data_IF_194747799618
#
_entry.id   IF_194747799618
#
_cell.length_a   1.000
_cell.length_b   1.000
_cell.length_c   1.000
_cell.angle_alpha   90.00
_cell.angle_beta   90.00
_cell.angle_gamma   90.00
#
_symmetry.space_group_name_H-M   'P 1'
#
loop_
_entity.id
_entity.type
_entity.pdbx_description
1 polymer ?
#
# COMPACT_ATOMS: atom_id res chain seq x y z
N UNK A 1 -27.32 -2.14 -16.58
CA UNK A 1 -26.25 -1.71 -17.25
C UNK A 1 -25.04 -1.10 -16.32
N UNK A 2 -25.89 0.32 -15.51
CA UNK A 2 -25.30 0.75 -14.50
C UNK A 2 -25.50 -0.41 -13.17
N UNK A 3 -26.32 -1.13 -12.99
CA UNK A 3 -25.93 -2.24 -11.57
C UNK A 3 -25.24 -3.46 -12.00
N UNK A 4 -24.26 -3.47 -13.19
CA UNK A 4 -23.65 -4.54 -13.40
C UNK A 4 -22.09 -3.66 -12.76
N UNK A 5 -22.06 -2.46 -13.63
CA UNK A 5 -20.41 -1.93 -13.23
C UNK A 5 -20.75 -1.27 -11.70
N UNK A 6 -21.84 -1.33 -10.78
CA UNK A 6 -21.75 -1.11 -9.52
C UNK A 6 -21.28 -2.19 -8.33
N UNK A 7 -21.68 -3.55 -9.15
CA UNK A 7 -21.40 -4.78 -9.00
C UNK A 7 -20.32 -5.10 -8.92
N UNK A 8 -19.75 -5.01 -9.81
CA UNK A 8 -17.67 -4.74 -10.86
C UNK A 8 -17.14 -4.26 -9.87
N UNK A 9 -17.59 -2.69 -9.32
CA UNK A 9 -16.53 -1.85 -8.82
C UNK A 9 -16.75 -2.22 -7.18
N UNK A 10 -17.65 -2.79 -6.33
CA UNK A 10 -17.92 -3.22 -5.42
C UNK A 10 -16.83 -4.46 -5.32
N UNK A 11 -16.84 -5.30 -6.31
CA UNK A 11 -16.24 -6.71 -6.16
C UNK A 11 -14.47 -6.17 -6.20
N UNK A 12 -14.34 -5.14 -7.07
CA UNK A 12 -13.38 -4.70 -7.02
C UNK A 12 -12.33 -4.30 -5.77
N UNK A 13 -12.99 -3.52 -5.42
CA UNK A 13 -13.10 -2.61 -4.05
C UNK A 13 -12.64 -3.78 -2.94
N UNK A 14 -13.78 -4.70 -2.59
CA UNK A 14 -13.85 -5.90 -1.75
C UNK A 14 -12.40 -6.91 -2.17
N UNK A 15 -12.17 -7.20 -3.48
CA UNK A 15 -10.67 -7.40 -3.23
C UNK A 15 -9.48 -7.03 -3.25
N UNK A 16 -9.35 -5.67 -3.16
CA UNK A 16 -8.29 -4.78 -2.78
C UNK A 16 -8.07 -4.56 -1.25
N UNK A 17 -9.32 -4.31 -1.00
CA UNK A 17 -9.84 -4.86 0.42
C UNK A 17 -8.99 -5.82 1.20
N UNK A 18 -9.71 -7.07 0.88
CA UNK A 18 -9.13 -8.53 1.00
C UNK A 18 -7.46 -8.80 1.30
N UNK A 19 -6.67 -8.17 -0.30
CA UNK A 19 -5.46 -8.98 -0.10
C UNK A 19 -4.82 -7.69 0.30
N UNK A 20 -4.96 -6.59 0.74
CA UNK A 20 -4.18 -5.26 1.38
C UNK A 20 -4.47 -6.16 3.01
N UNK A 21 -5.66 -6.51 3.33
CA UNK A 21 -5.54 -7.22 4.79
C UNK A 21 -4.64 -8.30 4.93
N UNK A 22 -4.34 -9.41 3.57
CA UNK A 22 -4.00 -10.18 3.56
C UNK A 22 -2.20 -10.02 3.40
N UNK A 23 -1.74 -8.84 3.13
CA UNK A 23 -0.36 -8.27 3.20
C UNK A 23 0.15 -7.67 4.31
N UNK A 24 -0.73 -7.08 4.61
CA UNK A 24 -0.82 -6.59 6.52
C UNK A 24 -0.21 -7.41 7.16
N UNK A 25 -1.33 -8.82 7.32
CA UNK A 25 -0.76 -10.00 8.07
C UNK A 25 0.18 -10.77 7.87
N UNK A 26 1.00 -10.76 6.69
CA UNK A 26 2.22 -11.29 6.24
C UNK A 26 2.77 -10.26 6.62
N UNK A 27 3.39 -9.28 6.29
CA UNK A 27 4.56 -8.34 6.49
C UNK A 27 4.70 -8.02 8.05
N UNK A 28 3.70 -8.21 8.82
CA UNK A 28 3.49 -8.51 10.33
C UNK A 28 4.38 -9.78 10.83
N UNK A 29 3.60 -10.89 10.39
CA UNK A 29 4.36 -12.10 10.36
C UNK A 29 5.89 -12.19 9.94
N UNK A 30 6.00 -12.00 9.07
CA UNK A 30 7.94 -11.91 8.37
C UNK A 30 8.34 -11.01 9.24
N UNK A 31 7.81 -9.57 9.49
CA UNK A 31 8.29 -8.83 10.50
C UNK A 31 9.07 -9.77 11.72
N UNK A 32 8.03 -9.80 12.08
CA UNK A 32 8.29 -10.78 13.77
C UNK A 32 8.71 -11.91 13.58
N UNK A 33 9.00 -12.66 13.15
CA UNK A 33 9.72 -13.86 12.55
C UNK A 33 11.37 -14.29 11.70
N UNK A 34 10.79 -13.02 11.34
CA UNK A 34 12.82 -12.74 10.70
C UNK A 34 13.58 -12.20 11.28
N UNK A 35 12.89 -10.83 11.76
CA UNK A 35 13.82 -9.86 11.94
C UNK A 35 14.00 -9.55 13.70
N UNK A 36 12.36 -10.12 14.45
CA UNK A 36 12.58 -9.88 15.72
C UNK A 36 12.00 -8.57 16.06
N UNK A 37 11.62 -7.51 15.28
CA UNK A 37 10.72 -6.37 15.17
C UNK A 37 9.75 -6.31 15.26
N UNK A 38 9.27 -5.65 16.17
CA UNK A 38 7.69 -5.23 16.26
C UNK A 38 7.60 -3.95 15.74
N UNK A 39 7.36 -3.83 14.18
CA UNK A 39 7.09 -2.70 12.80
C UNK A 39 5.82 -2.12 13.69
N UNK A 40 5.66 -1.05 14.07
CA UNK A 40 4.83 -0.15 14.45
C UNK A 40 3.80 0.18 13.46
N UNK A 41 2.46 0.62 13.26
CA UNK A 41 1.76 0.98 12.44
C UNK A 41 2.08 1.57 11.30
N UNK A 42 2.82 2.93 11.61
CA UNK A 42 3.03 3.36 10.57
C UNK A 42 4.31 2.97 9.57
N UNK A 43 5.27 2.28 10.44
CA UNK A 43 6.59 1.45 9.74
C UNK A 43 5.56 0.46 8.36
N UNK A 44 4.32 -0.54 9.39
CA UNK A 44 3.88 -0.95 8.01
C UNK A 44 3.04 -0.63 6.92
N UNK A 45 2.31 0.41 7.27
CA UNK A 45 1.75 1.46 6.49
C UNK A 45 2.77 1.66 5.03
N UNK A 46 4.30 1.93 6.10
CA UNK A 46 5.55 2.59 4.70
C UNK A 46 5.44 1.18 4.13
N UNK A 47 5.93 0.30 4.69
CA UNK A 47 6.31 -1.22 3.85
C UNK A 47 5.28 -1.47 2.78
N UNK A 48 3.89 -1.67 3.44
CA UNK A 48 2.95 -1.98 2.13
C UNK A 48 2.80 -0.50 1.20
N UNK A 49 2.87 0.75 1.19
CA UNK A 49 2.95 1.50 0.18
C UNK A 49 4.04 1.92 -0.49
N UNK A 50 5.38 1.15 0.10
CA UNK A 50 6.34 1.28 -1.03
C UNK A 50 6.61 -0.32 -2.32
N UNK A 51 5.93 -1.62 -1.20
CA UNK A 51 5.26 -2.47 -1.79
C UNK A 51 4.54 -2.29 -3.24
N UNK A 52 3.38 -1.57 -3.10
CA UNK A 52 2.40 -0.76 -4.04
C UNK A 52 2.91 -0.21 -5.47
N UNK A 53 3.77 0.98 -4.72
CA UNK A 53 4.54 1.80 -5.73
C UNK A 53 5.29 0.93 -6.60
N UNK A 54 6.43 -0.03 -5.98
CA UNK A 54 7.10 -0.86 -6.49
C UNK A 54 6.28 -1.73 -7.73
N UNK A 55 5.22 -2.48 -7.22
CA UNK A 55 4.96 -3.40 -7.91
C UNK A 55 3.76 -2.73 -9.03
N UNK A 56 3.47 -1.18 -8.83
CA UNK A 56 2.85 -0.54 -10.03
C UNK A 56 4.14 -0.29 -11.29
N UNK A 57 5.09 0.20 -10.77
CA UNK A 57 6.25 0.83 -11.01
C UNK A 57 6.51 -0.49 -12.09
N UNK A 58 6.74 -1.61 -11.62
CA UNK A 58 7.10 -2.52 -12.24
C UNK A 58 5.85 -3.05 -13.24
N UNK A 59 5.01 -3.02 -13.08
CA UNK A 59 3.51 -3.51 -14.56
C UNK A 59 3.44 -2.09 -15.45
N UNK A 60 4.01 -0.86 -15.03
CA UNK A 60 4.30 0.12 -15.70
C UNK A 60 5.40 0.23 -16.87
N UNK A 61 6.36 -0.76 -16.79
CA UNK A 61 7.68 -1.03 -17.21
C UNK A 61 7.11 -2.28 -18.04
N UNK A 62 6.64 -3.36 -17.67
CA UNK A 62 5.91 -4.55 -18.19
C UNK A 62 5.33 -4.34 -19.17
N UNK A 63 3.98 -2.89 -18.74
CA UNK A 63 3.00 -3.09 -19.83
C UNK A 63 3.17 -2.04 -20.77
N UNK A 64 4.19 -1.09 -21.13
CA UNK A 64 5.02 -0.36 -21.65
C UNK A 64 3.63 0.96 -21.40
N UNK A 65 3.31 1.45 -20.20
CA UNK A 65 1.74 2.11 -20.47
C UNK A 65 2.41 3.27 -19.10
N UNK A 66 2.26 4.17 -19.56
CA UNK A 66 2.32 5.85 -18.80
C UNK A 66 1.28 5.62 -18.24
N UNK A 67 -0.03 5.11 -18.18
CA UNK A 67 -1.21 5.36 -17.94
C UNK A 67 -0.89 4.83 -16.13
N UNK A 68 -0.07 4.22 -15.48
CA UNK A 68 -0.01 3.87 -14.67
C UNK A 68 1.07 4.89 -13.28
N UNK A 69 1.10 5.93 -14.57
CA UNK A 69 2.10 7.00 -13.66
C UNK A 69 1.58 7.78 -12.66
N UNK A 70 0.03 7.66 -12.76
CA UNK A 70 -0.73 8.73 -12.28
C UNK A 70 -0.98 8.07 -10.67
N UNK A 71 -1.40 6.38 -10.14
CA UNK A 71 -1.53 5.91 -9.64
C UNK A 71 -0.38 5.92 -8.51
N UNK A 72 1.05 5.88 -9.29
CA UNK A 72 2.00 6.08 -8.67
C UNK A 72 2.18 7.31 -7.63
N UNK A 73 1.90 8.24 -8.65
CA UNK A 73 2.37 9.94 -7.75
C UNK A 73 1.16 10.00 -6.74
N UNK A 74 0.01 9.33 -6.29
CA UNK A 74 -1.05 9.27 -5.79
C UNK A 74 -0.76 8.33 -4.34
N UNK A 75 -0.04 7.69 -4.85
CA UNK A 75 0.21 7.04 -3.74
C UNK A 75 1.66 7.31 -3.01
N UNK A 76 2.18 8.38 -3.96
CA UNK A 76 3.49 9.09 -3.18
C UNK A 76 3.27 9.95 -1.97
N UNK A 77 1.87 10.79 -1.96
CA UNK A 77 1.65 11.47 -1.34
C UNK A 77 1.45 11.03 0.45
N UNK A 78 0.60 9.72 0.42
CA UNK A 78 0.73 9.36 1.91
C UNK A 78 1.81 8.94 2.25
N UNK A 79 2.75 8.82 1.41
CA UNK A 79 4.16 8.06 1.82
C UNK A 79 5.20 9.17 2.46
N UNK A 80 4.32 10.59 2.12
CA UNK A 80 5.14 11.49 2.70
C UNK A 80 4.78 11.78 3.67
N UNK A 81 3.43 11.76 3.95
CA UNK A 81 2.28 11.94 4.98
C UNK A 81 2.72 11.15 6.23
N UNK A 82 3.40 9.94 6.04
CA UNK A 82 3.47 8.55 6.74
C UNK A 82 4.71 9.31 7.44
N UNK A 83 5.88 9.48 6.46
CA UNK A 83 7.02 9.78 7.02
C UNK A 83 6.87 11.21 8.06
N UNK A 84 6.30 12.40 7.51
CA UNK A 84 6.09 13.48 8.83
C UNK A 84 5.54 13.11 10.06
N UNK A 85 4.39 12.43 9.88
CA UNK A 85 3.61 11.91 10.95
C UNK A 85 4.76 11.09 11.71
N UNK A 86 5.51 10.14 11.53
CA UNK A 86 6.58 9.11 12.07
C UNK A 86 7.46 10.00 12.51
N UNK A 87 8.02 10.75 12.18
CA UNK A 87 8.99 12.05 12.51
C UNK A 87 8.45 12.93 13.65
N UNK A 88 7.19 13.10 13.71
CA UNK A 88 6.52 14.04 14.16
C UNK A 88 6.26 13.58 15.81
N UNK A 89 5.94 11.89 15.78
CA UNK A 89 5.57 11.18 16.48
C UNK A 89 6.95 10.73 17.34
N UNK A 90 8.34 10.89 16.52
CA UNK A 90 9.35 10.72 17.67
C UNK A 90 9.86 11.88 18.11
N UNK A 91 9.19 13.14 17.78
CA UNK A 91 9.50 14.74 18.27
C UNK A 91 8.60 14.39 19.69
N UNK A 92 7.67 13.87 19.66
CA UNK A 92 7.06 14.34 21.12
C UNK A 92 6.86 12.98 22.32
N UNK A 93 7.53 12.15 21.96
CA UNK A 93 7.87 10.81 23.02
C UNK A 93 9.83 11.08 23.41
#
# INVERSE_FOLDING_TARGET
MVDMYLIITVAILGMILFYSLIAYFLIRFISRKAFKLTLTKYEMMEIMTWLAVLFITFMMIKNGSINLLLPVVLLIIPLINLRRSNRKHRETN
#
